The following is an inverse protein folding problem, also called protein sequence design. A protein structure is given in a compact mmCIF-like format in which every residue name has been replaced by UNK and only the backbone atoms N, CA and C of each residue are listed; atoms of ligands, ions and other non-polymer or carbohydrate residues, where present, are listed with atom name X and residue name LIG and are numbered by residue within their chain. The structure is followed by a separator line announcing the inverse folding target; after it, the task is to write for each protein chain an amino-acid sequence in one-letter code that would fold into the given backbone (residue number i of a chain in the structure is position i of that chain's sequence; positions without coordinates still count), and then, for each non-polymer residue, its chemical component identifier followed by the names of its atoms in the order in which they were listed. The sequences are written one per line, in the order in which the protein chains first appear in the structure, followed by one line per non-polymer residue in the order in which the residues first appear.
data_IF_828389823641
#
_entry.id   IF_828389823641
#
_cell.length_a   1.000
_cell.length_b   1.000
_cell.length_c   1.000
_cell.angle_alpha   90.00
_cell.angle_beta   90.00
_cell.angle_gamma   90.00
#
_symmetry.space_group_name_H-M   'P 1'
#
loop_
_entity.id
_entity.type
_entity.pdbx_description
1 polymer ?
#
# COMPACT_ATOMS: atom_id res chain seq x y z
N UNK A 1 -10.88 -5.18 12.23
CA UNK A 1 -9.66 -4.94 11.43
C UNK A 1 -9.40 -3.37 10.84
N UNK A 2 -8.18 -2.96 10.28
CA UNK A 2 -7.71 -1.78 10.08
C UNK A 2 -7.96 -1.64 8.80
N UNK A 3 -8.63 -0.27 8.59
CA UNK A 3 -9.10 0.00 7.18
C UNK A 3 -7.22 0.12 6.14
N UNK A 4 -7.47 -0.15 5.13
CA UNK A 4 -6.82 0.59 3.79
C UNK A 4 -6.34 2.21 4.21
N UNK A 5 -4.73 2.55 4.06
CA UNK A 5 -4.53 3.64 4.09
C UNK A 5 -5.03 4.13 2.68
N UNK A 6 -5.83 5.77 2.59
CA UNK A 6 -5.67 6.60 1.43
C UNK A 6 -4.89 6.28 0.45
N UNK A 7 -4.83 6.34 -1.01
CA UNK A 7 -3.76 6.94 -1.65
C UNK A 7 -3.30 8.11 -1.32
N UNK A 8 -2.23 8.56 -1.56
CA UNK A 8 -1.24 9.87 -1.36
C UNK A 8 -0.77 9.62 -0.18
N UNK A 9 -1.04 8.73 1.09
CA UNK A 9 -0.79 8.48 2.52
C UNK A 9 0.86 8.52 2.24
N UNK A 10 1.45 9.37 3.09
CA UNK A 10 2.42 9.22 3.53
C UNK A 10 2.97 8.67 4.97
N UNK A 11 4.05 7.87 4.80
CA UNK A 11 4.10 6.72 5.53
C UNK A 11 5.59 6.61 6.03
N UNK A 12 6.39 6.50 7.13
CA UNK A 12 7.37 5.79 7.01
C UNK A 12 7.74 4.49 7.69
N UNK A 13 8.46 3.44 6.83
CA UNK A 13 8.40 1.98 7.14
C UNK A 13 9.27 1.62 8.84
N UNK A 14 9.14 0.76 9.07
CA UNK A 14 10.14 0.52 9.95
C UNK A 14 11.46 0.51 9.39
N UNK A 15 12.75 0.79 10.60
CA UNK A 15 14.50 0.97 9.66
C UNK A 15 14.10 1.60 8.48
N UNK A 16 13.33 2.55 8.20
CA UNK A 16 13.36 3.51 6.72
C UNK A 16 13.65 4.63 7.37
N UNK A 17 14.68 5.52 6.80
CA UNK A 17 14.97 6.77 6.56
C UNK A 17 14.73 7.68 5.63
N UNK A 18 13.55 7.69 4.57
CA UNK A 18 13.01 8.19 3.81
C UNK A 18 11.69 7.97 3.78
N UNK A 19 10.79 9.41 3.74
CA UNK A 19 9.22 9.07 3.66
C UNK A 19 8.94 8.09 2.41
N UNK A 20 7.59 7.70 2.44
CA UNK A 20 7.44 7.44 1.24
C UNK A 20 5.65 7.27 0.75
N UNK A 21 5.11 7.75 -0.20
CA UNK A 21 3.69 8.16 -0.50
C UNK A 21 3.07 6.54 -1.00
N UNK A 22 1.65 6.47 -0.79
CA UNK A 22 1.21 5.12 -1.35
C UNK A 22 0.59 5.52 -2.29
N UNK A 23 1.03 5.07 -3.56
CA UNK A 23 0.53 5.43 -4.87
C UNK A 23 -0.57 4.35 -5.33
N UNK A 24 -0.28 3.02 -4.68
CA UNK A 24 -1.72 2.06 -5.05
C UNK A 24 -1.58 0.66 -4.27
N UNK A 25 -2.91 0.45 -3.73
CA UNK A 25 -3.17 -0.99 -3.27
C UNK A 25 -3.22 -1.72 -3.68
N UNK A 26 -2.56 -2.99 -3.44
CA UNK A 26 -3.39 -4.61 -3.98
C UNK A 26 -2.53 -5.03 -4.69
N UNK A 27 -1.12 -4.07 -4.94
CA UNK A 27 -0.29 -4.23 -6.27
C UNK A 27 -0.10 -5.67 -6.10
N UNK A 28 -0.14 -6.07 -7.65
CA UNK A 28 0.20 -7.61 -7.98
C UNK A 28 2.00 -7.76 -7.71
N UNK A 29 2.50 -8.87 -7.42
CA UNK A 29 3.98 -8.99 -7.63
C UNK A 29 4.42 -10.42 -7.79
N UNK A 30 5.07 -10.28 -8.36
CA UNK A 30 6.00 -11.93 -9.19
C UNK A 30 7.10 -12.23 -7.93
N UNK A 31 7.23 -12.92 -7.33
CA UNK A 31 7.79 -13.44 -6.22
C UNK A 31 8.86 -14.58 -6.76
N UNK A 32 9.48 -15.05 -7.79
CA UNK A 32 10.32 -15.94 -7.93
C UNK A 32 9.27 -17.03 -8.83
N UNK A 33 8.58 -16.22 -9.46
CA UNK A 33 7.08 -17.20 -10.28
C UNK A 33 5.65 -17.32 -9.10
N UNK A 34 6.03 -16.87 -8.19
CA UNK A 34 4.65 -16.84 -7.68
C UNK A 34 4.17 -15.43 -7.62
N UNK A 35 3.21 -15.19 -8.22
CA UNK A 35 2.08 -14.22 -8.33
C UNK A 35 1.33 -14.00 -6.80
N UNK A 36 1.80 -13.46 -5.92
CA UNK A 36 1.11 -12.67 -4.82
C UNK A 36 0.44 -11.06 -5.05
N UNK A 37 0.05 -10.90 -4.00
CA UNK A 37 -0.31 -9.30 -3.71
C UNK A 37 0.37 -8.96 -2.13
N UNK A 38 0.79 -7.04 -2.35
CA UNK A 38 1.24 -6.38 -1.04
C UNK A 38 0.12 -5.76 -0.91
N UNK A 39 -0.11 -5.25 0.00
CA UNK A 39 -1.08 -4.58 0.71
C UNK A 39 -1.11 -2.67 -0.05
N UNK A 40 0.50 -2.62 -0.22
CA UNK A 40 1.01 -1.43 -0.39
C UNK A 40 1.94 -1.31 -1.64
N UNK A 41 1.79 -0.55 -2.93
CA UNK A 41 2.78 0.13 -3.50
C UNK A 41 2.95 1.51 -3.26
N UNK A 42 3.87 2.06 -2.97
CA UNK A 42 4.66 3.20 -2.86
C UNK A 42 5.57 3.70 -3.49
N UNK A 43 5.77 5.56 -3.98
CA UNK A 43 7.38 5.71 -4.41
C UNK A 43 7.84 6.72 -3.39
N UNK A 44 9.11 6.91 -3.68
CA UNK A 44 9.74 8.02 -2.76
C UNK A 44 9.52 9.40 -2.36
N UNK A 45 9.01 10.03 -1.32
CA UNK A 45 8.61 11.24 -1.02
C UNK A 45 9.68 12.12 -0.32
N UNK A 46 9.82 13.29 -0.82
CA UNK A 46 8.91 13.92 -1.69
C UNK A 46 9.10 13.94 -3.44
N UNK A 47 10.07 13.31 -3.79
CA UNK A 47 10.72 13.18 -5.16
C UNK A 47 9.73 12.26 -5.90
N UNK A 48 9.07 11.48 -5.75
CA UNK A 48 8.22 10.73 -6.42
C UNK A 48 8.50 9.74 -7.11
N UNK A 49 7.85 9.63 -7.88
CA UNK A 49 7.98 8.45 -9.03
C UNK A 49 9.52 8.98 -9.95
N UNK A 50 10.46 9.48 -9.75
CA UNK A 50 11.22 10.21 -10.60
C UNK A 50 12.32 8.74 -11.16
N UNK A 51 12.12 7.78 -10.58
CA UNK A 51 12.81 6.68 -11.54
C UNK A 51 12.17 5.62 -11.08
N UNK A 52 12.23 4.30 -11.49
CA UNK A 52 11.55 3.10 -11.72
C UNK A 52 11.64 2.42 -10.26
N UNK A 53 11.79 3.02 -9.02
CA UNK A 53 11.95 2.53 -7.95
C UNK A 53 10.29 2.28 -7.45
N UNK A 54 10.03 1.42 -6.94
CA UNK A 54 9.11 0.88 -6.41
C UNK A 54 8.77 0.62 -5.39
N UNK A 55 8.30 0.46 -3.68
CA UNK A 55 8.47 0.35 -2.90
C UNK A 55 7.00 -0.56 -2.64
N UNK A 56 6.89 -2.19 -2.75
CA UNK A 56 5.75 -3.23 -2.25
C UNK A 56 6.21 -3.02 -0.78
N UNK A 57 5.10 -3.21 -0.08
CA UNK A 57 5.10 -3.74 1.56
C UNK A 57 3.42 -3.73 1.91
N UNK A 58 3.62 -4.01 3.30
CA UNK A 58 2.43 -4.08 3.88
C UNK A 58 2.21 -3.34 4.92
N UNK A 59 1.33 -3.54 5.59
CA UNK A 59 0.41 -2.49 6.67
C UNK A 59 1.19 -2.84 7.50
N UNK A 60 1.27 -3.75 8.48
CA UNK A 60 2.18 -4.35 9.22
C UNK A 60 3.73 -3.57 8.91
N UNK A 61 3.97 -3.27 8.18
CA UNK A 61 5.37 -2.45 7.99
C UNK A 61 5.55 -1.79 8.35
N UNK A 62 4.74 -0.63 8.26
CA UNK A 62 4.37 0.81 8.98
C UNK A 62 4.76 0.94 10.20
N UNK A 63 5.95 2.13 10.26
CA UNK A 63 5.90 2.47 11.67
C UNK A 63 5.18 3.72 12.11
N UNK A 64 5.15 4.36 10.99
CA UNK A 64 3.93 5.81 11.40
C UNK A 64 3.25 6.49 9.78
N UNK A 65 2.09 6.37 10.10
CA UNK A 65 1.63 7.66 9.25
C UNK A 65 2.15 8.99 9.56
N UNK A 66 2.68 9.72 8.47
CA UNK A 66 3.24 11.07 8.51
C UNK A 66 2.01 12.17 8.32
N UNK A 67 0.98 11.16 6.93
CA UNK A 67 -0.10 12.33 6.13
C UNK A 67 -1.16 11.84 6.18
N UNK A 68 -2.14 11.84 6.27
CA UNK A 68 -2.93 11.18 5.66
C UNK A 68 -3.53 11.41 4.29
N UNK A 69 -3.25 10.46 2.89
CA UNK A 69 -3.73 10.99 1.81
C UNK A 69 -5.23 11.52 1.89
N UNK A 70 -5.57 11.83 0.45
CA UNK A 70 -6.90 12.55 0.17
C UNK A 70 -8.15 11.42 0.63
N UNK A 71 -8.84 11.78 1.36
CA UNK A 71 -10.39 10.55 1.99
C UNK A 71 -11.68 11.00 1.38
N UNK A 72 -12.41 10.65 0.47
CA UNK A 72 -13.28 11.46 -0.44
C UNK A 72 -14.47 10.02 0.09
N UNK A 73 -15.78 10.53 -0.43
CA UNK A 73 -17.01 9.67 -0.47
C UNK A 73 -16.52 8.22 -1.57
N UNK A 74 -15.58 8.71 -2.40
CA UNK A 74 -15.40 7.08 -3.10
C UNK A 74 -14.34 6.51 -2.18
N UNK A 75 -13.52 7.19 -1.29
CA UNK A 75 -12.21 6.07 -0.49
C UNK A 75 -13.55 5.11 0.10
N UNK A 76 -14.33 6.07 0.68
CA UNK A 76 -15.46 5.15 1.94
C UNK A 76 -16.04 4.16 0.91
N UNK A 77 -16.88 4.26 -0.18
CA UNK A 77 -17.11 3.00 -1.03
C UNK A 77 -16.08 2.07 -1.54
N UNK A 78 -14.99 2.57 -1.55
CA UNK A 78 -13.61 1.64 -2.05
C UNK A 78 -13.27 0.93 -0.64
N UNK A 79 -13.16 1.32 0.26
CA UNK A 79 -12.86 0.38 1.45
C UNK A 79 -14.36 0.01 1.86
N UNK A 80 -15.48 -0.48 2.17
CA UNK A 80 -16.51 -0.83 1.90
C UNK A 80 -16.73 -2.58 1.00
N UNK A 81 -16.10 -2.10 -0.50
CA UNK A 81 -15.90 -3.17 -1.15
C UNK A 81 -14.57 -4.04 -0.80
N UNK A 82 -13.62 -3.54 -0.64
CA UNK A 82 -12.48 -4.24 -0.05
C UNK A 82 -13.22 -5.22 1.13
N UNK A 83 -13.76 -4.70 2.12
CA UNK A 83 -14.41 -5.33 3.15
C UNK A 83 -15.02 -6.68 2.99
N UNK A 84 -16.41 -6.38 1.91
CA UNK A 84 -16.60 -7.70 1.21
C UNK A 84 -16.23 -8.80 0.27
N UNK A 85 -14.55 -8.09 -0.10
CA UNK A 85 -14.22 -9.02 -1.05
C UNK A 85 -13.06 -9.33 -1.07
N UNK A 86 -12.46 -9.06 0.21
CA UNK A 86 -11.25 -9.66 0.85
C UNK A 86 -10.98 -11.03 0.97
N UNK A 87 -11.82 -11.91 1.22
CA UNK A 87 -11.86 -13.23 1.15
C UNK A 87 -11.94 -13.63 -0.16
N UNK A 88 -12.13 -13.35 -0.95
CA UNK A 88 -12.28 -13.64 -2.64
C UNK A 88 -10.77 -13.36 -3.54
N UNK A 89 -9.50 -12.56 -2.72
CA UNK A 89 -8.52 -12.90 -3.44
C UNK A 89 -8.06 -14.16 -3.92
N UNK A 90 -8.10 -14.35 -5.31
CA UNK A 90 -7.06 -15.58 -5.13
C UNK A 90 -5.90 -15.85 -5.06
N UNK A 91 -5.18 -14.67 -4.97
CA UNK A 91 -3.53 -14.18 -5.17
C UNK A 91 -3.19 -14.36 -3.28
N UNK A 92 -1.92 -14.97 -2.99
CA UNK A 92 -1.97 -15.31 -1.51
C UNK A 92 -0.94 -13.64 -1.48
N UNK A 93 -1.38 -13.27 0.19
CA UNK A 93 -0.73 -12.10 0.44
C UNK A 93 1.06 -11.96 0.51
N UNK A 94 2.04 -11.59 0.09
CA UNK A 94 3.38 -12.13 0.15
C UNK A 94 3.82 -11.16 1.24
N UNK A 95 5.30 -11.58 1.53
CA UNK A 95 6.27 -10.85 3.05
C UNK A 95 7.19 -10.60 2.29
N UNK A 96 7.24 -9.16 3.28
CA UNK A 96 8.77 -8.86 3.21
C UNK A 96 9.66 -9.40 4.17
#
# INVERSE_FOLDING_TARGET
MTNLLPIGTVVRLHNGTIDVMIIGRFPLYNQEGTIGYFDYVACLYPTGAANEELLYFNQENIEKVVFEGYHSEKEDELQELFKKQKDSIKYPKLKV
#
